data_IF_049466532124
#
_entry.id   IF_049466532124
#
_cell.length_a   1.000
_cell.length_b   1.000
_cell.length_c   1.000
_cell.angle_alpha   90.00
_cell.angle_beta   90.00
_cell.angle_gamma   90.00
#
_symmetry.space_group_name_H-M   'P 1'
#
loop_
_entity.id
_entity.type
_entity.pdbx_description
1 polymer ?
#
# COMPACT_ATOMS: atom_id res chain seq x y z
N UNK A 1 12.79 -8.26 25.39
CA UNK A 1 13.25 -9.37 24.80
C UNK A 1 14.54 -9.26 24.04
N UNK A 2 15.52 -10.75 24.60
CA UNK A 2 16.79 -10.54 24.05
C UNK A 2 16.55 -12.07 23.19
N UNK A 3 17.16 -11.26 21.95
CA UNK A 3 16.66 -12.64 20.81
C UNK A 3 18.14 -13.38 20.30
N UNK A 4 18.26 -14.48 20.19
CA UNK A 4 19.82 -14.71 19.50
C UNK A 4 20.33 -14.45 18.93
N UNK A 5 21.99 -14.12 19.42
CA UNK A 5 23.07 -13.79 18.85
C UNK A 5 23.05 -14.82 17.68
N UNK A 6 23.86 -14.12 16.17
CA UNK A 6 23.60 -15.25 15.43
C UNK A 6 22.54 -15.67 14.55
N UNK A 7 21.37 -15.63 14.57
CA UNK A 7 20.42 -16.02 14.07
C UNK A 7 19.81 -14.63 13.59
N UNK A 8 20.58 -14.12 12.30
CA UNK A 8 19.73 -12.77 11.49
C UNK A 8 18.94 -12.91 10.86
N UNK A 9 18.68 -14.31 10.23
CA UNK A 9 17.56 -14.55 9.32
C UNK A 9 16.33 -14.65 10.25
N UNK A 10 15.90 -15.58 11.60
CA UNK A 10 15.23 -15.80 11.99
C UNK A 10 15.09 -14.88 12.99
N UNK A 11 15.78 -13.51 13.73
CA UNK A 11 15.88 -12.26 13.86
C UNK A 11 14.94 -11.31 13.36
N UNK A 12 15.43 -11.50 12.11
CA UNK A 12 14.59 -10.38 10.70
C UNK A 12 13.01 -11.00 10.16
N UNK A 13 12.78 -12.48 10.51
CA UNK A 13 11.27 -12.37 10.68
C UNK A 13 10.85 -12.32 11.58
N UNK A 14 10.55 -12.53 13.01
CA UNK A 14 10.41 -12.31 14.24
C UNK A 14 10.36 -10.61 14.30
N UNK A 15 11.10 -9.89 13.73
CA UNK A 15 11.06 -8.04 13.84
C UNK A 15 9.64 -7.79 13.14
N UNK A 16 9.95 -8.71 11.81
CA UNK A 16 8.72 -8.52 10.28
C UNK A 16 7.53 -8.67 11.77
N UNK A 17 7.40 -9.87 11.74
CA UNK A 17 5.59 -10.31 12.14
C UNK A 17 5.95 -9.13 13.51
N UNK A 18 5.98 -8.98 14.39
CA UNK A 18 6.19 -8.03 15.01
C UNK A 18 5.41 -6.55 15.11
N UNK A 19 6.86 -6.15 14.45
CA UNK A 19 6.28 -5.00 13.60
C UNK A 19 4.84 -5.14 12.70
N UNK A 20 4.03 -5.98 12.12
CA UNK A 20 3.21 -5.91 11.47
C UNK A 20 1.45 -5.93 12.70
N UNK A 21 2.21 -6.59 14.06
CA UNK A 21 1.26 -7.02 14.91
C UNK A 21 0.87 -5.14 15.68
N UNK A 22 2.07 -4.36 16.02
CA UNK A 22 2.53 -3.26 16.16
C UNK A 22 1.88 -2.39 15.32
N UNK A 23 1.65 -2.50 13.99
CA UNK A 23 1.26 -1.71 13.11
C UNK A 23 -0.62 -1.62 13.16
N UNK A 24 -0.74 -2.80 12.93
CA UNK A 24 -2.48 -3.02 13.67
C UNK A 24 -2.83 -2.54 14.73
N UNK A 25 -1.73 -2.36 15.80
CA UNK A 25 -2.51 -1.84 17.34
C UNK A 25 -2.14 -0.45 17.04
N UNK A 26 -2.02 0.05 16.01
CA UNK A 26 -1.97 1.98 15.90
C UNK A 26 -0.40 2.24 16.38
N UNK A 27 0.48 1.36 16.44
CA UNK A 27 2.00 1.59 17.21
C UNK A 27 2.67 2.08 16.20
N UNK A 28 2.89 2.63 14.92
CA UNK A 28 3.60 2.86 13.62
C UNK A 28 4.94 3.12 14.04
N UNK A 29 5.31 4.16 14.92
CA UNK A 29 6.36 4.24 15.42
C UNK A 29 7.36 2.69 15.80
N UNK A 30 6.73 2.08 16.36
CA UNK A 30 7.37 0.99 16.82
C UNK A 30 7.64 -0.04 15.50
N UNK A 31 6.03 -0.13 14.61
CA UNK A 31 6.70 -1.05 13.63
C UNK A 31 7.28 -0.58 12.93
N UNK A 32 7.24 0.62 12.34
CA UNK A 32 8.82 1.74 11.49
C UNK A 32 10.19 0.58 11.80
N UNK A 33 10.31 0.97 13.39
CA UNK A 33 11.57 0.75 13.96
C UNK A 33 12.01 -0.79 13.82
N UNK A 34 10.80 -1.99 14.05
CA UNK A 34 11.15 -2.97 13.57
C UNK A 34 11.26 -3.69 11.96
N UNK A 35 10.49 -3.09 11.20
CA UNK A 35 10.88 -3.10 9.74
C UNK A 35 12.03 -2.55 9.10
N UNK A 36 12.60 -1.36 10.26
CA UNK A 36 14.03 -1.16 9.89
C UNK A 36 14.78 -2.43 10.29
N UNK A 37 14.86 -2.72 11.22
CA UNK A 37 15.76 -3.54 12.56
C UNK A 37 15.43 -5.14 11.54
N UNK A 38 14.49 -5.37 11.10
CA UNK A 38 14.26 -6.74 10.03
C UNK A 38 15.23 -6.15 8.63
N UNK A 39 15.27 -5.40 8.11
CA UNK A 39 16.24 -5.12 6.34
C UNK A 39 17.63 -4.81 7.65
N UNK A 40 17.52 -4.41 8.25
CA UNK A 40 19.55 -4.54 8.62
C UNK A 40 19.85 -5.47 8.77
N UNK A 41 18.94 -6.74 9.06
CA UNK A 41 19.28 -8.38 9.35
C UNK A 41 19.36 -9.04 7.79
N UNK A 42 18.41 -8.65 7.03
CA UNK A 42 18.26 -8.94 6.17
C UNK A 42 17.52 -7.73 4.97
N UNK A 43 18.67 -7.00 4.60
CA UNK A 43 18.23 -5.86 3.61
C UNK A 43 17.38 -6.18 2.73
N UNK A 44 17.56 -7.83 1.80
CA UNK A 44 17.12 -8.24 0.64
C UNK A 44 15.35 -8.56 0.75
N UNK A 45 14.77 -8.89 1.92
CA UNK A 45 14.00 -9.27 2.65
C UNK A 45 12.49 -8.63 1.94
N UNK A 46 11.37 -9.22 0.32
CA UNK A 46 10.76 -8.82 -0.41
C UNK A 46 9.93 -8.28 0.11
N UNK A 47 8.55 -9.09 1.10
CA UNK A 47 8.01 -8.44 1.94
C UNK A 47 8.16 -7.42 2.86
N UNK A 48 9.14 -7.39 3.28
CA UNK A 48 9.62 -6.27 4.16
C UNK A 48 9.57 -4.97 4.02
N UNK A 49 10.77 -4.88 2.57
CA UNK A 49 10.80 -4.18 1.46
C UNK A 49 8.83 -3.59 1.48
N UNK A 50 8.33 -4.27 0.63
CA UNK A 50 7.22 -4.12 0.56
C UNK A 50 6.36 -3.43 1.35
N UNK A 51 6.30 -4.10 2.80
CA UNK A 51 5.19 -3.47 3.72
C UNK A 51 5.81 -2.19 4.07
N UNK A 52 7.11 -2.08 4.52
CA UNK A 52 7.63 -0.60 5.07
C UNK A 52 7.40 0.42 3.73
N UNK A 53 7.84 -0.02 2.18
CA UNK A 53 7.91 1.38 1.20
C UNK A 53 6.14 1.44 1.04
N UNK A 54 5.08 0.52 1.38
CA UNK A 54 4.20 0.52 1.47
C UNK A 54 3.53 1.59 2.24
N UNK A 55 3.67 0.95 3.72
CA UNK A 55 3.21 2.26 4.78
C UNK A 55 3.95 3.63 4.15
N UNK A 56 4.67 3.59 4.14
CA UNK A 56 5.50 5.34 4.04
C UNK A 56 4.59 6.02 2.50
N UNK A 57 4.28 4.86 1.91
CA UNK A 57 3.72 5.70 0.96
C UNK A 57 2.04 5.99 1.00
N UNK A 58 1.68 5.37 1.66
CA UNK A 58 -0.17 5.23 2.08
C UNK A 58 0.31 6.65 3.15
N UNK A 59 0.79 6.42 4.14
CA UNK A 59 0.75 7.56 4.79
C UNK A 59 1.63 9.08 4.13
N UNK A 60 1.86 9.24 3.37
CA UNK A 60 2.40 10.39 2.39
C UNK A 60 4.08 10.53 2.73
N UNK A 61 4.47 10.07 3.47
CA UNK A 61 6.17 10.47 4.05
C UNK A 61 7.13 8.94 3.27
N UNK A 62 8.34 9.77 3.23
CA UNK A 62 9.33 8.94 2.36
C UNK A 62 9.21 8.70 1.07
N UNK A 63 8.37 9.14 0.32
CA UNK A 63 7.58 8.51 -1.12
C UNK A 63 8.64 7.69 -1.48
N UNK A 64 10.24 8.63 -2.27
CA UNK A 64 10.86 8.45 -3.23
C UNK A 64 11.39 7.06 -2.23
N UNK A 65 11.60 6.71 -1.02
CA UNK A 65 12.86 5.74 -0.40
C UNK A 65 11.16 4.57 -0.52
N UNK A 66 10.13 4.74 -0.33
CA UNK A 66 9.14 4.00 -0.27
C UNK A 66 9.34 3.79 -1.68
N UNK A 67 8.90 4.29 -2.68
CA UNK A 67 8.66 3.60 -4.01
C UNK A 67 9.97 2.76 -4.78
N UNK A 68 11.33 2.98 -4.28
CA UNK A 68 12.62 1.99 -4.39
C UNK A 68 12.53 1.01 -3.43
N UNK A 69 11.69 0.52 -2.67
CA UNK A 69 11.79 -0.42 -1.96
C UNK A 69 11.02 -1.37 -2.41
N UNK A 70 9.55 -0.61 -2.91
CA UNK A 70 8.53 -1.31 -3.35
C UNK A 70 8.94 -2.11 -4.51
N UNK A 71 9.57 -1.02 -5.43
CA UNK A 71 10.54 -1.60 -6.51
C UNK A 71 11.39 -2.65 -6.80
N UNK A 72 12.37 -2.68 -5.61
CA UNK A 72 12.64 -4.17 -4.89
C UNK A 72 12.16 -5.35 -4.71
N UNK A 73 11.22 -5.50 -4.39
CA UNK A 73 10.47 -6.11 -3.73
C UNK A 73 10.08 -6.66 -5.20
N UNK A 74 9.38 -6.20 -5.85
CA UNK A 74 8.33 -6.32 -7.05
C UNK A 74 10.05 -7.09 -8.20
N UNK A 75 10.91 -6.83 -8.25
CA UNK A 75 12.25 -7.25 -9.18
C UNK A 75 12.43 -8.58 -8.25
N UNK A 76 12.40 -8.87 -6.77
CA UNK A 76 12.40 -9.96 -6.76
C UNK A 76 11.40 -11.21 -6.58
N UNK A 77 10.10 -10.49 -6.34
CA UNK A 77 8.65 -11.28 -6.50
C UNK A 77 8.06 -10.88 -7.22
N UNK A 78 8.03 -10.63 -8.97
CA UNK A 78 8.07 -10.61 -10.15
C UNK A 78 6.17 -10.90 -10.37
N UNK A 79 5.69 -12.08 -9.45
CA UNK A 79 4.42 -13.01 -9.59
C UNK A 79 4.09 -12.94 -8.37
N UNK A 80 4.21 -11.88 -7.79
CA UNK A 80 3.75 -12.18 -5.69
C UNK A 80 2.04 -11.13 -6.20
N UNK A 81 1.38 -11.25 -6.37
CA UNK A 81 0.01 -10.12 -6.65
C UNK A 81 -0.05 -8.97 -6.32
N UNK A 82 0.41 -9.64 -4.55
CA UNK A 82 0.10 -7.97 -3.35
C UNK A 82 1.26 -7.30 -3.86
N UNK A 83 2.55 -7.40 -3.53
CA UNK A 83 3.67 -6.66 -4.17
C UNK A 83 3.78 -5.79 -5.26
N UNK A 84 3.06 -6.80 -6.50
CA UNK A 84 2.55 -5.79 -7.74
C UNK A 84 1.17 -4.72 -7.88
N UNK A 85 0.33 -5.23 -6.96
CA UNK A 85 -0.37 -4.27 -6.14
C UNK A 85 0.15 -3.22 -5.13
N UNK A 86 0.99 -3.02 -4.69
CA UNK A 86 1.48 -2.29 -4.13
C UNK A 86 2.51 -1.74 -4.22
N UNK A 87 2.91 -1.65 -5.68
CA UNK A 87 3.91 -0.72 -6.74
C UNK A 87 2.26 0.01 -7.65
N UNK A 88 1.72 -0.55 -7.79
CA UNK A 88 0.77 0.28 -8.40
C UNK A 88 -0.04 1.23 -7.95
N UNK A 89 -0.73 0.86 -6.71
CA UNK A 89 -0.74 1.94 -5.11
C UNK A 89 0.09 2.67 -5.30
N UNK A 90 1.46 2.91 -5.25
CA UNK A 90 2.33 3.84 -5.20
C UNK A 90 2.50 4.17 -5.84
N UNK A 91 2.06 3.95 -7.14
CA UNK A 91 1.85 4.94 -9.03
C UNK A 91 0.73 6.13 -8.33
N UNK A 92 -0.16 5.48 -8.10
CA UNK A 92 -1.66 5.93 -7.80
C UNK A 92 -1.35 7.81 -6.78
N UNK A 93 -0.55 6.96 -5.49
CA UNK A 93 -0.63 7.95 -4.75
C UNK A 93 0.32 9.26 -4.60
N UNK A 94 1.10 9.00 -6.19
CA UNK A 94 2.10 10.04 -6.38
C UNK A 94 1.56 10.58 -7.53
N UNK A 95 0.25 10.41 -8.02
CA UNK A 95 -0.36 10.75 -9.41
C UNK A 95 0.05 10.11 -11.01
N UNK A 96 0.52 9.17 -11.01
CA UNK A 96 1.15 8.60 -11.88
C UNK A 96 0.12 7.37 -12.45
N UNK A 97 -1.03 7.93 -12.57
CA UNK A 97 -2.11 6.90 -12.88
C UNK A 97 -2.58 5.82 -13.92
N UNK A 98 -1.20 6.47 -15.33
CA UNK A 98 -1.30 5.35 -16.47
C UNK A 98 -0.09 4.23 -15.43
N UNK A 99 0.95 4.48 -15.05
CA UNK A 99 1.56 3.14 -14.52
C UNK A 99 0.56 2.96 -13.11
N UNK A 100 0.41 3.23 -12.88
CA UNK A 100 -0.78 3.02 -11.44
C UNK A 100 -2.01 1.62 -12.20
N UNK A 101 -2.26 2.08 -13.63
CA UNK A 101 -3.08 1.19 -14.15
C UNK A 101 -2.43 -0.01 -15.00
N UNK A 102 -1.29 -0.10 -15.39
CA UNK A 102 -0.41 -0.88 -15.93
C UNK A 102 -0.06 -2.01 -14.64
N UNK A 103 0.09 -1.38 -13.39
CA UNK A 103 0.80 -2.58 -12.87
C UNK A 103 -0.78 -3.06 -11.47
N UNK A 104 -1.62 -2.45 -11.75
CA UNK A 104 -2.80 -2.82 -10.94
C UNK A 104 -3.65 -4.19 -11.90
N UNK A 105 -3.45 -3.26 -13.08
CA UNK A 105 -3.76 -4.51 -13.99
C UNK A 105 -3.04 -6.04 -13.91
N UNK A 106 -1.80 -5.85 -13.82
CA UNK A 106 -0.79 -7.09 -13.79
C UNK A 106 -1.33 -7.94 -12.57
N UNK A 107 -2.02 -7.00 -11.53
CA UNK A 107 -1.91 -7.53 -9.95
C UNK A 107 -3.31 -7.69 -10.27
N UNK A 108 -4.48 -7.53 -10.71
CA UNK A 108 -5.44 -8.70 -11.17
C UNK A 108 -5.45 -10.00 -11.45
N UNK A 109 -4.13 -10.11 -12.78
CA UNK A 109 -4.09 -11.19 -13.76
C UNK A 109 -3.56 -12.29 -12.79
N UNK A 110 -2.55 -11.48 -11.26
CA UNK A 110 -1.97 -12.88 -10.76
C UNK A 110 -2.94 -12.99 -9.19
N UNK A 111 -3.74 -11.72 -9.29
CA UNK A 111 -4.92 -11.81 -8.13
C UNK A 111 -6.08 -11.79 -8.47
N UNK A 112 -6.99 -12.17 -9.65
CA UNK A 112 -8.43 -11.91 -9.48
C UNK A 112 -9.17 -11.51 -8.61
N UNK A 113 -9.60 -12.45 -7.64
CA UNK A 113 -10.30 -12.62 -6.84
C UNK A 113 -9.89 -11.92 -4.98
N UNK A 114 -9.30 -10.66 -5.00
CA UNK A 114 -8.61 -10.03 -4.18
C UNK A 114 -9.44 -8.58 -4.15
N UNK A 115 -10.55 -8.73 -3.22
CA UNK A 115 -11.12 -7.42 -3.36
C UNK A 115 -10.55 -6.05 -3.66
N UNK A 116 -9.39 -5.54 -2.35
CA UNK A 116 -8.68 -4.80 -2.19
C UNK A 116 -7.87 -4.34 -3.32
N UNK A 117 -7.15 -5.29 -4.72
CA UNK A 117 -7.25 -5.21 -5.82
C UNK A 117 -7.78 -4.68 -6.91
N UNK A 118 -8.65 -5.26 -6.81
CA UNK A 118 -9.72 -4.30 -7.63
C UNK A 118 -10.54 -3.15 -6.89
N UNK A 119 -10.51 -2.99 -5.93
CA UNK A 119 -10.80 -1.41 -5.32
C UNK A 119 -9.76 -0.49 -5.97
N UNK A 120 -8.41 -0.93 -5.68
CA UNK A 120 -7.44 0.10 -6.39
C UNK A 120 -7.22 0.00 -7.86
N UNK A 121 -7.47 -1.13 -8.51
CA UNK A 121 -7.37 -0.99 -9.91
C UNK A 121 -8.51 0.08 -10.37
N UNK A 122 -10.27 0.12 -9.65
CA UNK A 122 -11.64 0.87 -10.13
C UNK A 122 -10.51 2.25 -9.78
N UNK A 123 -10.26 2.51 -8.78
CA UNK A 123 -9.46 4.09 -8.03
C UNK A 123 -8.93 4.60 -9.52
N UNK A 124 -7.65 3.34 -9.66
CA UNK A 124 -6.60 3.61 -10.69
C UNK A 124 -7.80 4.03 -12.11
N UNK A 125 -8.49 3.43 -12.84
CA UNK A 125 -9.08 3.56 -13.56
C UNK A 125 -10.25 4.87 -13.51
N UNK A 126 -10.97 5.12 -12.62
CA UNK A 126 -11.43 6.22 -12.81
C UNK A 126 -10.73 7.54 -12.77
N UNK A 127 -9.35 7.72 -12.05
CA UNK A 127 -8.64 8.60 -12.80
C UNK A 127 -7.98 9.12 -13.69
N UNK A 128 -7.88 8.07 -15.28
CA UNK A 128 -7.50 8.06 -16.44
C UNK A 128 -8.62 8.14 -17.46
N UNK A 129 -9.94 8.08 -16.80
CA UNK A 129 -11.51 8.31 -17.72
C UNK A 129 -12.30 7.61 -17.58
N UNK A 130 -11.73 6.11 -17.29
CA UNK A 130 -12.18 4.73 -17.78
C UNK A 130 -13.38 4.44 -16.63
N UNK A 131 -14.24 5.39 -16.62
CA UNK A 131 -15.35 5.33 -15.54
C UNK A 131 -16.12 4.39 -15.87
N UNK A 132 -16.45 3.91 -16.38
CA UNK A 132 -17.18 2.16 -16.69
C UNK A 132 -16.59 0.92 -16.18
N UNK A 133 -15.47 1.09 -16.99
CA UNK A 133 -14.37 0.16 -15.98
C UNK A 133 -14.06 0.65 -14.55
N UNK A 134 -14.06 1.39 -14.16
CA UNK A 134 -14.15 1.71 -12.93
C UNK A 134 -15.05 1.03 -11.71
N UNK A 135 -16.56 1.39 -12.24
CA UNK A 135 -17.24 1.16 -11.85
C UNK A 135 -18.03 -0.28 -11.76
N UNK A 136 -17.22 -0.67 -12.75
CA UNK A 136 -17.40 -2.68 -12.65
C UNK A 136 -16.02 -3.35 -12.01
N UNK A 137 -14.61 -3.09 -11.67
CA UNK A 137 -14.04 -3.53 -10.87
C UNK A 137 -14.86 -3.12 -9.64
N UNK A 138 -15.26 -1.57 -9.02
CA UNK A 138 -15.42 -1.42 -7.65
C UNK A 138 -16.84 -2.51 -7.54
N UNK A 139 -17.64 -2.83 -8.14
CA UNK A 139 -18.84 -4.10 -7.62
C UNK A 139 -18.52 -5.38 -7.89
N UNK A 140 -16.99 -5.81 -8.58
CA UNK A 140 -16.46 -6.82 -8.39
C UNK A 140 -16.01 -6.86 -7.05
N UNK A 141 -15.05 -5.93 -6.46
CA UNK A 141 -14.38 -5.68 -5.21
C UNK A 141 -15.57 -6.15 -4.55
N UNK A 142 -16.76 -5.50 -4.36
CA UNK A 142 -17.86 -5.22 -3.08
C UNK A 142 -18.35 -6.96 -3.46
N UNK A 143 -18.51 -7.47 -4.05
CA UNK A 143 -18.88 -9.15 -4.40
C UNK A 143 -18.32 -10.21 -3.74
N UNK A 144 -17.02 -9.44 -3.78
CA UNK A 144 -15.77 -10.23 -3.52
C UNK A 144 -15.94 -10.48 -2.19
N UNK A 145 -17.05 -9.81 -0.98
CA UNK A 145 -16.68 -9.59 0.34
C UNK A 145 -15.53 -9.05 0.68
N UNK A 146 -14.87 -7.69 0.75
CA UNK A 146 -14.01 -6.88 1.17
C UNK A 146 -13.97 -7.01 2.83
N UNK A 147 -13.25 -6.73 3.70
CA UNK A 147 -13.35 -6.11 4.71
C UNK A 147 -14.98 -5.22 5.88
N UNK A 148 -15.54 -5.61 6.28
CA UNK A 148 -16.41 -5.14 6.91
C UNK A 148 -16.53 -3.21 7.21
N UNK A 149 -15.41 -2.44 7.16
CA UNK A 149 -15.23 -1.23 7.02
C UNK A 149 -14.50 -0.96 5.50
N UNK A 150 -14.26 -1.61 4.72
CA UNK A 150 -14.38 -1.18 2.94
C UNK A 150 -15.30 -1.21 2.65
N UNK A 151 -16.42 -2.21 3.00
CA UNK A 151 -17.70 -2.52 1.65
C UNK A 151 -18.45 -0.59 1.73
N UNK A 152 -18.62 0.28 2.77
CA UNK A 152 -19.44 1.41 2.81
C UNK A 152 -18.61 2.32 1.78
N UNK A 153 -17.28 2.31 1.56
CA UNK A 153 -15.89 3.11 0.52
C UNK A 153 -16.94 2.56 -0.33
N UNK A 154 -16.66 1.19 -1.08
CA UNK A 154 -16.76 0.49 -2.09
C UNK A 154 -18.09 1.20 -2.80
N UNK A 155 -19.15 1.08 -2.06
CA UNK A 155 -20.83 1.28 -2.55
C UNK A 155 -20.76 3.18 -2.86
N UNK A 156 -19.83 3.55 -1.87
CA UNK A 156 -20.32 4.67 -2.22
C UNK A 156 -19.70 5.25 -3.86
N UNK A 157 -18.43 5.03 -3.82
CA UNK A 157 -17.49 4.80 -5.44
C UNK A 157 -18.78 4.42 -6.19
N UNK A 158 -19.16 3.08 -6.32
CA UNK A 158 -19.79 2.67 -7.42
C UNK A 158 -21.16 3.89 -7.85
N UNK A 159 -21.81 4.29 -6.49
CA UNK A 159 -22.73 5.09 -6.51
C UNK A 159 -22.31 6.68 -7.09
N UNK A 160 -21.24 7.51 -6.44
CA UNK A 160 -20.87 8.73 -6.84
C UNK A 160 -19.53 8.80 -7.68
N UNK A 161 -18.47 7.84 -7.69
CA UNK A 161 -17.78 8.14 -7.90
C UNK A 161 -16.40 8.64 -6.58
N UNK A 162 -15.25 8.32 -7.51
CA UNK A 162 -13.89 9.45 -6.53
C UNK A 162 -14.66 10.51 -6.52
N UNK A 163 -14.84 11.64 -5.64
CA UNK A 163 -15.17 12.49 -4.93
C UNK A 163 -14.31 13.44 -4.63
N UNK A 164 -13.53 14.52 -4.54
CA UNK A 164 -11.98 14.76 -3.92
C UNK A 164 -12.16 14.90 -2.47
N UNK A 165 -13.38 14.28 -2.01
CA UNK A 165 -13.74 14.61 -0.50
C UNK A 165 -12.89 13.01 -0.12
N UNK A 166 -13.44 11.78 -1.10
CA UNK A 166 -12.84 10.73 -0.68
C UNK A 166 -11.20 10.28 -1.61
N UNK A 167 -10.55 11.71 -2.21
CA UNK A 167 -9.22 11.04 -2.77
C UNK A 167 -8.40 11.94 -1.87
N UNK A 168 -8.59 12.92 -0.95
CA UNK A 168 -8.10 13.42 0.17
C UNK A 168 -7.71 13.40 1.31
N UNK A 169 -8.32 12.65 1.83
CA UNK A 169 -8.27 11.78 3.32
C UNK A 169 -6.88 11.26 3.63
N UNK A 170 -5.88 11.49 2.82
CA UNK A 170 -4.48 10.82 2.71
C UNK A 170 -3.74 12.24 2.44
N UNK A 171 -3.72 12.82 0.85
CA UNK A 171 -2.49 13.48 0.93
C UNK A 171 -3.14 14.69 1.28
N UNK A 172 -4.28 15.31 1.64
CA UNK A 172 -4.35 16.49 2.88
C UNK A 172 -3.63 16.54 4.08
N UNK A 173 -3.36 15.39 4.45
CA UNK A 173 -2.92 15.24 5.88
C UNK A 173 -1.33 15.50 5.76
N UNK A 174 -0.71 15.36 4.14
CA UNK A 174 0.35 15.66 3.82
C UNK A 174 0.53 16.88 3.52
N UNK A 175 0.19 17.54 2.77
CA UNK A 175 0.17 19.10 2.72
C UNK A 175 0.14 20.03 4.26
N UNK A 176 -0.62 19.83 5.40
CA UNK A 176 -0.99 20.80 5.94
C UNK A 176 0.33 20.28 7.65
N UNK A 177 0.90 19.26 6.97
CA UNK A 177 2.02 18.92 8.42
C UNK A 177 3.69 19.82 7.57
N UNK A 178 3.49 20.50 6.37
CA UNK A 178 4.61 20.96 5.65
C UNK A 178 4.21 22.54 6.24
N UNK A 179 3.06 22.76 6.62
CA UNK A 179 2.85 24.78 6.65
C UNK A 179 3.23 24.63 8.16
N UNK A 180 2.62 23.94 9.33
CA UNK A 180 3.20 23.89 10.90
C UNK A 180 4.38 23.86 10.92
N UNK A 181 5.34 22.88 10.16
CA UNK A 181 7.10 22.99 10.18
C UNK A 181 8.06 24.68 10.00
N UNK A 182 7.14 25.89 9.26
CA UNK A 182 8.01 26.60 9.18
C UNK A 182 7.80 28.23 10.40
N UNK A 183 6.79 27.87 11.15
CA UNK A 183 7.01 28.63 12.24
C UNK A 183 7.83 28.66 13.56
N UNK A 184 8.88 28.73 13.84
CA UNK A 184 9.60 28.87 14.74
C UNK A 184 11.23 29.04 14.77
#
# INVERSE_FOLDING_TARGET
>A
DVLPAGNDKANSVWYYYRGICEERSKQWSKAEADMKKALELQPDQPHVLNYLGYSWIDQGINLDEGMKMIKRAVEQRPDDGYIVDSLGWAYYRIGNYEDAVKNLERAIDLKPEDPTINDHLGDAYWRVGRTLEAKFQWAHARDLKPEPEELPKIEAKIANGLTEDNSNSSAAQAEKKKDDGKGG
#
